data_IF_662625864074
#
_entry.id   IF_662625864074
#
_cell.length_a   1.000
_cell.length_b   1.000
_cell.length_c   1.000
_cell.angle_alpha   90.00
_cell.angle_beta   90.00
_cell.angle_gamma   90.00
#
_symmetry.space_group_name_H-M   'P 1'
#
loop_
_entity.id
_entity.type
_entity.pdbx_description
1 polymer ?
#
# COMPACT_ATOMS: atom_id res chain seq x y z
N UNK A 1 -6.37 9.34 -3.53
CA UNK A 1 -5.53 9.54 -2.46
C UNK A 1 -4.05 9.62 -3.46
N UNK A 2 -3.24 10.13 -3.53
CA UNK A 2 -2.09 10.30 -4.27
C UNK A 2 -1.21 10.60 -3.23
N UNK A 3 0.06 9.29 -3.49
CA UNK A 3 0.77 9.28 -2.29
C UNK A 3 1.86 10.62 -2.73
N UNK A 4 2.23 11.42 -1.95
CA UNK A 4 2.77 12.86 -1.85
C UNK A 4 4.85 12.04 -2.26
N UNK A 5 4.93 12.69 -3.47
CA UNK A 5 6.11 12.64 -3.54
C UNK A 5 7.19 12.41 -2.54
N UNK A 6 6.62 14.16 -1.97
CA UNK A 6 7.69 14.75 -0.81
C UNK A 6 7.87 13.49 0.21
N UNK A 7 6.79 12.18 0.64
CA UNK A 7 6.73 11.36 1.59
C UNK A 7 7.71 10.38 1.09
N UNK A 8 7.78 9.85 -0.47
CA UNK A 8 8.98 9.24 -0.96
C UNK A 8 10.29 9.72 -0.77
N UNK A 9 10.01 10.82 -1.18
CA UNK A 9 11.84 11.47 -1.28
C UNK A 9 11.94 11.52 0.56
N UNK A 10 10.98 12.05 1.39
CA UNK A 10 11.91 11.86 2.95
C UNK A 10 12.02 10.03 2.92
N UNK A 11 11.43 9.20 2.79
CA UNK A 11 12.09 7.78 3.11
C UNK A 11 13.28 7.10 2.14
N UNK A 12 13.63 7.48 1.06
CA UNK A 12 14.29 7.55 -0.08
C UNK A 12 15.65 8.41 0.84
N UNK A 13 15.73 9.39 1.36
CA UNK A 13 16.93 9.87 2.08
C UNK A 13 17.32 9.75 3.17
N UNK A 14 16.17 8.57 3.71
CA UNK A 14 16.58 7.27 4.93
C UNK A 14 17.04 5.95 4.40
N UNK A 15 17.47 6.31 3.34
CA UNK A 15 17.88 4.59 2.87
C UNK A 15 17.00 3.83 2.38
N UNK A 16 15.81 3.95 2.27
CA UNK A 16 14.21 3.21 1.70
C UNK A 16 14.65 3.42 0.33
N UNK A 17 14.73 2.06 -0.45
CA UNK A 17 14.08 2.11 -1.47
C UNK A 17 12.95 2.52 -1.61
N UNK A 18 12.81 3.44 -2.74
CA UNK A 18 10.85 4.02 -3.33
C UNK A 18 10.22 2.97 -3.30
N UNK A 19 10.43 1.11 -3.72
CA UNK A 19 9.16 0.17 -3.83
C UNK A 19 8.82 0.11 -2.09
N UNK A 20 9.84 0.17 -0.95
CA UNK A 20 9.70 -0.21 0.53
C UNK A 20 8.82 1.08 0.39
N UNK A 21 9.38 2.18 0.62
CA UNK A 21 8.54 3.45 0.79
C UNK A 21 6.99 3.42 0.51
N UNK A 22 6.69 3.23 -0.74
CA UNK A 22 5.55 2.99 -1.39
C UNK A 22 4.70 1.86 -0.33
N UNK A 23 5.20 0.84 -0.07
CA UNK A 23 4.64 -0.40 0.13
C UNK A 23 4.30 -0.32 1.59
N UNK A 24 5.34 0.99 2.68
CA UNK A 24 5.29 1.30 3.75
C UNK A 24 4.15 1.88 4.11
N UNK A 25 3.85 3.41 2.87
CA UNK A 25 2.40 4.07 2.78
C UNK A 25 1.43 3.55 2.77
N UNK A 26 1.65 2.49 2.19
CA UNK A 26 0.35 1.51 1.69
C UNK A 26 -0.06 0.97 2.37
N UNK A 27 0.55 0.28 3.53
CA UNK A 27 0.60 -0.93 4.31
C UNK A 27 -0.23 0.31 6.14
N UNK A 28 0.40 1.08 5.93
CA UNK A 28 -0.04 2.23 7.08
C UNK A 28 -1.01 2.45 6.69
N UNK A 29 -1.71 2.77 5.43
CA UNK A 29 -3.23 3.72 5.29
C UNK A 29 -4.37 1.98 5.28
N UNK A 30 -3.54 0.72 4.72
CA UNK A 30 -4.49 -0.26 4.62
C UNK A 30 -5.05 -0.97 6.25
N UNK A 31 -3.80 -0.58 7.12
CA UNK A 31 -3.94 -0.75 8.36
C UNK A 31 -5.42 -0.47 9.27
N UNK A 32 -5.28 0.41 9.40
CA UNK A 32 -7.00 1.06 9.49
C UNK A 32 -8.47 0.46 9.27
N UNK A 33 -7.99 0.35 7.40
CA UNK A 33 -8.80 -0.31 6.82
C UNK A 33 -8.98 -1.77 7.29
N UNK A 34 -8.54 -2.76 7.13
CA UNK A 34 -8.07 -4.04 7.38
C UNK A 34 -8.44 -3.94 9.56
N UNK A 35 -8.37 -3.38 9.90
CA UNK A 35 -8.91 -3.06 11.57
C UNK A 35 -10.29 -2.74 11.73
N UNK A 36 -11.14 -2.24 10.98
CA UNK A 36 -12.44 -2.06 10.61
C UNK A 36 -13.46 -3.56 9.63
N UNK A 37 -12.21 -3.70 8.38
CA UNK A 37 -12.78 -5.37 8.22
C UNK A 37 -12.46 -6.16 8.96
N UNK A 38 -13.96 -6.75 8.53
CA UNK A 38 -14.26 -8.93 9.73
C UNK A 38 -13.07 -8.98 8.76
N UNK A 39 -12.63 -9.84 9.81
CA UNK A 39 -11.21 -11.20 9.07
C UNK A 39 -12.03 -11.95 8.25
N UNK A 40 -13.09 -12.29 7.75
CA UNK A 40 -13.70 -12.90 7.07
C UNK A 40 -13.73 -12.70 5.52
N UNK A 41 -13.60 -11.36 5.53
CA UNK A 41 -13.44 -10.39 4.29
C UNK A 41 -11.95 -10.37 3.69
N UNK A 42 -11.32 -10.20 5.05
CA UNK A 42 -9.58 -9.81 4.86
C UNK A 42 -8.65 -10.38 3.76
N UNK A 43 -9.09 -11.11 3.85
CA UNK A 43 -8.30 -12.38 2.73
C UNK A 43 -9.05 -12.25 1.03
N UNK A 44 -10.36 -11.93 0.85
CA UNK A 44 -10.71 -11.57 -0.72
C UNK A 44 -10.22 -10.26 -1.01
N UNK A 45 -10.32 -9.62 -0.01
CA UNK A 45 -9.70 -7.76 -0.75
C UNK A 45 -8.23 -8.20 -0.73
N UNK A 46 -7.57 -8.93 -0.11
CA UNK A 46 -6.15 -8.71 -0.58
C UNK A 46 -5.94 -9.45 -1.71
N UNK A 47 -6.79 -10.60 -1.99
CA UNK A 47 -7.03 -11.27 -3.28
C UNK A 47 -6.92 -10.12 -4.37
N UNK A 48 -8.36 -9.55 -4.11
CA UNK A 48 -8.78 -8.67 -5.15
C UNK A 48 -8.06 -7.69 -5.48
N UNK A 49 -7.34 -6.85 -4.66
CA UNK A 49 -5.85 -6.21 -4.48
C UNK A 49 -4.93 -6.36 -5.62
N UNK A 50 -4.47 -7.70 -5.16
CA UNK A 50 -2.99 -8.16 -6.04
C UNK A 50 -3.70 -8.04 -7.35
N UNK A 51 -4.66 -8.64 -7.71
CA UNK A 51 -5.31 -9.11 -9.09
C UNK A 51 -5.70 -7.38 -9.94
N UNK A 52 -6.07 -6.46 -9.30
CA UNK A 52 -6.13 -5.01 -9.69
C UNK A 52 -4.58 -4.33 -10.10
N UNK A 53 -4.12 -5.01 -9.30
CA UNK A 53 -2.59 -4.56 -9.25
C UNK A 53 -1.61 -5.10 -10.58
N UNK A 54 -2.18 -6.27 -10.95
CA UNK A 54 -1.39 -7.06 -12.17
C UNK A 54 -1.91 -5.89 -12.96
N UNK A 55 -3.09 -5.98 -13.41
CA UNK A 55 -3.86 -5.59 -14.03
C UNK A 55 -3.59 -3.74 -14.37
N UNK A 56 -2.87 -3.54 -13.69
CA UNK A 56 -3.23 -1.67 -13.89
C UNK A 56 -1.13 -1.15 -14.20
N UNK A 57 -0.59 -2.32 -14.27
CA UNK A 57 0.90 -2.32 -15.18
C UNK A 57 0.45 -2.25 -16.32
N UNK A 58 0.19 -1.32 -17.15
CA UNK A 58 -0.23 -1.44 -18.50
C UNK A 58 -0.65 0.32 -18.75
#
# INVERSE_FOLDING_TARGET
SKIGEDQIFYLNQRGLDTENAVSMIVNGFCKEVFRELPMEFAVEARKLLSVSLEGSVG
#
